data_IF_507066347696
#
_entry.id   IF_507066347696
#
_cell.length_a   1.000
_cell.length_b   1.000
_cell.length_c   1.000
_cell.angle_alpha   90.00
_cell.angle_beta   90.00
_cell.angle_gamma   90.00
#
_symmetry.space_group_name_H-M   'P 1'
#
loop_
_entity.id
_entity.type
_entity.pdbx_description
1 polymer ?
#
# COMPACT_ATOMS: atom_id res chain seq x y z
N UNK A 1 -5.82 10.27 11.02
CA UNK A 1 -5.19 8.96 11.08
C UNK A 1 -4.92 8.77 9.57
N UNK A 2 -5.60 9.77 9.03
CA UNK A 2 -5.65 9.35 7.24
C UNK A 2 -4.91 10.07 6.17
N UNK A 3 -3.96 11.05 7.08
CA UNK A 3 -2.75 12.04 6.14
C UNK A 3 -1.84 11.24 5.72
N UNK A 4 -1.11 10.36 6.37
CA UNK A 4 -0.07 9.61 5.66
C UNK A 4 -0.62 8.48 4.39
N UNK A 5 -1.71 8.04 4.35
CA UNK A 5 -2.07 6.96 3.33
C UNK A 5 -2.48 7.72 2.42
N UNK A 6 -3.42 9.06 2.34
CA UNK A 6 -3.69 9.74 1.67
C UNK A 6 -2.64 10.56 0.79
N UNK A 7 -1.43 11.41 1.49
CA UNK A 7 -0.17 11.65 0.91
C UNK A 7 0.44 10.74 -0.20
N UNK A 8 0.64 9.32 0.39
CA UNK A 8 1.18 8.03 -0.30
C UNK A 8 0.16 7.95 -1.76
N UNK A 9 -1.55 8.05 -1.26
CA UNK A 9 -2.25 7.83 -2.70
C UNK A 9 -1.76 9.07 -3.35
N UNK A 10 -1.65 10.16 -2.93
CA UNK A 10 -1.41 11.66 -4.14
C UNK A 10 -0.72 10.99 -4.27
N UNK A 11 1.03 11.08 -4.30
CA UNK A 11 2.20 10.98 -4.26
C UNK A 11 2.81 9.51 -5.51
N UNK A 12 1.35 8.57 -5.29
CA UNK A 12 1.44 7.60 -6.44
C UNK A 12 0.14 7.76 -7.16
N UNK A 13 -0.60 8.79 -7.45
CA UNK A 13 -1.45 9.04 -8.46
C UNK A 13 -1.88 7.90 -9.25
N UNK A 14 -0.34 8.09 -10.20
CA UNK A 14 -0.28 7.21 -11.37
C UNK A 14 -0.95 6.00 -11.70
N UNK A 15 -1.03 5.53 -10.14
CA UNK A 15 -1.24 4.04 -10.13
C UNK A 15 -2.74 3.87 -9.89
N UNK A 16 -3.92 5.15 -9.56
CA UNK A 16 -5.29 4.98 -9.48
C UNK A 16 -5.89 4.88 -10.41
N UNK A 17 -5.22 5.40 -11.70
CA UNK A 17 -6.14 4.79 -13.06
C UNK A 17 -5.28 3.63 -13.70
N UNK A 18 -4.45 2.82 -13.37
CA UNK A 18 -4.36 1.80 -13.73
C UNK A 18 -5.54 0.53 -14.07
N UNK A 19 -5.63 -0.26 -14.06
CA UNK A 19 -5.73 -1.66 -14.04
C UNK A 19 -5.15 -2.42 -12.50
N UNK A 20 -6.04 -3.12 -11.94
CA UNK A 20 -5.17 -3.35 -10.50
C UNK A 20 -4.48 -4.53 -10.98
N UNK A 21 -4.93 -5.74 -12.15
CA UNK A 21 -3.54 -6.38 -13.10
C UNK A 21 -2.31 -5.36 -13.51
N UNK A 22 -2.22 -4.41 -13.90
CA UNK A 22 -1.37 -3.44 -14.24
C UNK A 22 -0.29 -2.92 -13.42
N UNK A 23 -1.04 -2.84 -12.09
CA UNK A 23 -0.16 -2.34 -10.88
C UNK A 23 0.56 -3.18 -10.52
N UNK A 24 -0.33 -4.91 -9.94
CA UNK A 24 0.58 -5.61 -9.41
C UNK A 24 1.49 -6.33 -10.79
N UNK A 25 1.28 -5.62 -12.17
CA UNK A 25 2.60 -6.00 -12.81
C UNK A 25 4.07 -5.59 -12.41
N UNK A 26 3.41 -4.00 -12.06
CA UNK A 26 4.93 -2.64 -11.74
C UNK A 26 5.17 -3.48 -10.79
N UNK A 27 4.54 -3.87 -9.49
CA UNK A 27 4.85 -4.43 -8.07
C UNK A 27 5.60 -5.57 -8.64
N UNK A 28 5.73 -6.32 -9.48
CA UNK A 28 6.31 -7.48 -9.48
C UNK A 28 7.67 -7.27 -10.34
N UNK A 29 7.31 -6.57 -11.44
CA UNK A 29 8.81 -5.94 -12.45
C UNK A 29 9.70 -5.16 -11.00
N UNK A 30 8.69 -4.28 -10.81
CA UNK A 30 10.03 -3.50 -9.76
C UNK A 30 10.66 -4.42 -8.85
N UNK A 31 10.04 -5.74 -8.53
CA UNK A 31 10.54 -6.41 -7.57
C UNK A 31 11.77 -6.99 -8.55
N UNK A 32 11.64 -7.91 -9.13
CA UNK A 32 12.37 -8.18 -10.27
C UNK A 32 14.05 -6.93 -10.17
N UNK A 33 13.68 -5.74 -10.32
CA UNK A 33 15.00 -4.90 -10.87
C UNK A 33 15.08 -4.86 -9.68
N UNK A 34 14.80 -4.75 -8.08
CA UNK A 34 15.20 -4.81 -6.59
C UNK A 34 16.09 -5.74 -6.62
N UNK A 35 16.03 -7.45 -7.14
CA UNK A 35 16.63 -7.92 -6.66
C UNK A 35 18.32 -8.11 -7.55
N UNK A 36 18.13 -7.64 -9.06
CA UNK A 36 19.42 -7.43 -9.39
C UNK A 36 19.73 -6.32 -8.64
N UNK A 37 19.16 -4.98 -8.46
CA UNK A 37 19.89 -4.29 -7.69
C UNK A 37 20.55 -4.29 -6.47
N UNK A 38 20.35 -5.26 -5.68
CA UNK A 38 20.69 -6.01 -4.70
C UNK A 38 21.88 -6.96 -5.17
N UNK A 39 21.93 -7.62 -5.90
CA UNK A 39 22.96 -8.07 -6.25
C UNK A 39 24.08 -7.06 -6.65
N UNK A 40 23.99 -6.44 -7.18
CA UNK A 40 25.00 -4.92 -7.21
C UNK A 40 25.44 -4.31 -6.11
N UNK A 41 24.45 -4.23 -4.99
CA UNK A 41 24.95 -2.79 -4.14
C UNK A 41 25.53 -3.82 -2.96
N UNK A 42 24.84 -5.10 -2.91
CA UNK A 42 25.87 -6.05 -2.07
C UNK A 42 27.29 -6.12 -2.29
N UNK A 43 28.06 -6.15 -3.46
CA UNK A 43 29.21 -5.97 -3.86
C UNK A 43 29.62 -5.03 -3.23
N UNK A 44 29.16 -3.67 -3.64
CA UNK A 44 29.78 -2.57 -2.91
C UNK A 44 29.53 -2.11 -1.78
N UNK A 45 28.83 -2.44 -0.88
CA UNK A 45 28.68 -2.32 0.26
C UNK A 45 27.00 -2.87 1.26
N UNK A 46 26.99 -4.06 1.71
CA UNK A 46 25.98 -4.22 2.13
C UNK A 46 24.91 -3.66 3.33
N UNK A 47 25.62 -2.54 3.83
CA UNK A 47 24.65 -1.70 4.21
C UNK A 47 23.76 -0.85 3.94
N UNK A 48 23.92 -0.97 2.48
CA UNK A 48 22.58 -0.22 1.13
C UNK A 48 21.75 -1.32 1.70
N UNK A 49 21.30 -2.55 1.31
CA UNK A 49 20.74 -3.57 1.57
C UNK A 49 19.69 -2.95 1.79
N UNK A 50 19.27 -2.55 3.14
CA UNK A 50 18.09 -2.43 4.01
C UNK A 50 17.37 -1.21 3.87
N UNK A 51 18.14 -0.29 3.62
CA UNK A 51 17.34 1.20 2.78
C UNK A 51 16.82 0.53 1.33
N UNK A 52 17.54 -0.55 0.64
CA UNK A 52 16.71 -0.52 -0.70
C UNK A 52 15.95 -1.38 -0.91
N UNK A 53 15.59 -2.40 0.01
CA UNK A 53 14.21 -3.29 0.90
C UNK A 53 13.33 -1.96 1.26
N UNK A 54 13.44 -1.19 2.47
CA UNK A 54 12.81 -0.15 2.60
C UNK A 54 11.91 0.55 1.21
N UNK A 55 12.77 1.05 0.72
CA UNK A 55 12.48 1.96 -0.32
C UNK A 55 11.73 1.02 -1.51
N UNK A 56 11.78 -0.19 -1.98
CA UNK A 56 10.65 -0.82 -2.22
C UNK A 56 9.11 -1.25 -1.55
N UNK A 57 9.29 -1.48 -0.37
CA UNK A 57 8.13 -2.13 0.85
C UNK A 57 7.43 -0.39 0.78
N UNK A 58 8.07 0.63 1.07
CA UNK A 58 7.46 2.11 0.41
C UNK A 58 6.85 2.35 -0.78
N UNK A 59 7.18 1.88 -1.67
CA UNK A 59 6.65 1.86 -3.20
C UNK A 59 5.29 0.93 -3.26
N UNK A 60 5.45 -0.01 -2.26
CA UNK A 60 4.49 -1.18 -2.78
C UNK A 60 3.55 -0.40 -1.33
N UNK A 61 3.62 0.02 -0.43
CA UNK A 61 2.84 0.94 0.39
C UNK A 61 1.53 1.93 -0.62
N UNK A 62 2.41 3.10 -1.10
CA UNK A 62 2.28 3.76 -2.13
C UNK A 62 1.28 3.35 -3.15
N UNK A 63 1.40 2.63 -4.17
CA UNK A 63 0.54 1.88 -4.65
C UNK A 63 -0.66 1.46 -4.18
N UNK A 64 -0.85 0.33 -3.12
CA UNK A 64 -1.86 0.14 -2.01
C UNK A 64 -3.02 1.21 -2.05
N UNK A 65 -1.95 2.02 -1.51
CA UNK A 65 -2.92 3.43 -0.73
C UNK A 65 -3.15 4.27 -2.35
N UNK A 66 -2.67 3.91 -3.28
CA UNK A 66 -2.96 4.66 -4.34
C UNK A 66 -4.99 4.24 -5.10
N UNK A 67 -4.40 2.27 -4.81
CA UNK A 67 -5.40 1.61 -5.10
C UNK A 67 -6.35 1.61 -4.22
N UNK A 68 -6.29 2.17 -2.94
CA UNK A 68 -7.42 2.03 -2.38
C UNK A 68 -8.56 3.19 -2.18
N UNK A 69 -7.65 4.53 -2.48
CA UNK A 69 -8.43 5.18 -2.24
C UNK A 69 -8.99 6.29 -3.61
N UNK A 70 -8.52 5.11 -4.55
CA UNK A 70 -9.46 5.23 -5.94
C UNK A 70 -10.11 4.37 -6.25
N UNK A 71 -10.76 3.15 -4.93
CA UNK A 71 -11.97 2.75 -5.35
C UNK A 71 -13.16 3.73 -5.56
N UNK A 72 -13.90 3.23 -6.71
CA UNK A 72 -15.43 4.34 -6.60
C UNK A 72 -16.15 3.31 -5.43
N UNK A 73 -17.40 4.01 -4.92
CA UNK A 73 -18.22 3.57 -4.75
C UNK A 73 -18.53 2.32 -5.72
N UNK A 74 -19.31 1.41 -5.22
CA UNK A 74 -19.87 0.23 -5.98
C UNK A 74 -21.26 0.82 -6.78
N UNK A 75 -21.34 1.23 -7.51
CA UNK A 75 -22.88 1.86 -7.79
C UNK A 75 -23.38 0.09 -8.40
N UNK A 76 -25.12 -0.09 -7.45
CA UNK A 76 -25.67 -0.92 -7.88
C UNK A 76 -26.95 -0.65 -8.80
N UNK A 77 -26.47 -0.70 -10.19
CA UNK A 77 -27.73 -0.54 -11.18
C UNK A 77 -28.32 -1.38 -11.41
N UNK A 78 -28.40 -2.38 -10.89
CA UNK A 78 -29.40 -3.59 -11.22
C UNK A 78 -30.98 -2.77 -9.90
N UNK A 79 -32.22 -3.14 -10.40
CA UNK A 79 -33.35 -2.56 -9.77
C UNK A 79 -33.50 -3.07 -8.70
N UNK A 80 -33.43 -4.70 -8.29
CA UNK A 80 -33.13 -5.71 -7.68
C UNK A 80 -32.16 -5.11 -6.36
N UNK A 81 -30.89 -4.83 -6.67
CA UNK A 81 -30.01 -4.70 -5.79
C UNK A 81 -29.87 -3.02 -5.53
N UNK A 82 -30.56 -2.41 -6.44
CA UNK A 82 -31.19 -1.01 -5.79
C UNK A 82 -32.34 -1.02 -4.76
N UNK A 83 -33.70 -1.91 -4.89
CA UNK A 83 -34.25 -1.44 -4.07
C UNK A 83 -34.10 -2.59 -2.37
N UNK A 84 -32.86 -3.47 -2.22
CA UNK A 84 -32.12 -3.86 -1.51
C UNK A 84 -30.99 -3.13 -0.48
N UNK A 85 -30.77 -2.36 -1.40
CA UNK A 85 -29.77 -1.12 -1.10
C UNK A 85 -30.37 0.14 -0.16
N UNK A 86 -31.73 0.23 -0.55
CA UNK A 86 -32.42 1.29 -0.12
C UNK A 86 -32.97 0.91 0.60
N UNK A 87 -33.35 0.16 2.04
CA UNK A 87 -33.50 -0.42 2.82
C UNK A 87 -32.54 -0.03 3.95
N UNK A 88 -32.54 0.77 4.88
CA UNK A 88 -31.66 1.63 6.29
C UNK A 88 -30.74 0.26 6.52
N UNK A 89 -31.55 -0.98 6.82
CA UNK A 89 -30.63 -1.97 7.09
C UNK A 89 -29.40 -2.64 6.15
N UNK A 90 -29.48 -2.05 4.66
CA UNK A 90 -28.41 -2.39 3.98
C UNK A 90 -27.49 -1.30 4.02
N UNK A 91 -28.45 0.73 4.38
CA UNK A 91 -27.25 1.60 4.47
C UNK A 91 -26.47 1.08 5.14
N UNK A 92 -27.16 0.71 6.71
CA UNK A 92 -26.28 0.86 7.82
C UNK A 92 -24.90 -0.48 7.81
N UNK A 93 -25.28 -1.82 7.11
CA UNK A 93 -24.54 -2.71 6.90
C UNK A 93 -23.01 -2.22 5.69
N UNK A 94 -23.73 -1.67 4.83
CA UNK A 94 -22.42 -1.27 4.33
C UNK A 94 -21.74 -0.26 4.26
N UNK A 95 -22.21 0.82 5.91
CA UNK A 95 -21.22 1.73 5.99
C UNK A 95 -20.31 1.14 7.13
N UNK A 96 -20.60 0.16 8.19
CA UNK A 96 -20.08 -0.12 8.70
C UNK A 96 -18.76 -1.30 7.95
N UNK A 97 -19.63 -1.64 7.16
CA UNK A 97 -18.52 -2.96 6.23
C UNK A 97 -17.36 -1.32 5.78
N UNK A 98 -17.59 -0.44 5.08
CA UNK A 98 -16.60 0.45 4.45
C UNK A 98 -15.34 0.75 5.72
N UNK A 99 -15.90 1.17 6.61
CA UNK A 99 -15.38 1.88 8.13
C UNK A 99 -14.53 0.75 8.48
N UNK A 100 -15.15 -0.76 8.64
CA UNK A 100 -13.80 -1.83 8.89
C UNK A 100 -12.99 -2.15 8.06
N UNK A 101 -13.33 -1.73 7.01
CA UNK A 101 -12.53 -2.24 5.54
C UNK A 101 -11.38 -0.81 5.42
N UNK A 102 -11.64 0.18 6.21
CA UNK A 102 -10.76 1.27 6.16
C UNK A 102 -9.82 0.80 7.53
N UNK A 103 -10.38 0.93 8.53
CA UNK A 103 -9.53 0.38 9.61
C UNK A 103 -8.68 -0.34 9.24
N UNK A 104 -8.64 -1.51 9.11
CA UNK A 104 -7.90 -2.62 8.84
C UNK A 104 -6.97 -2.52 7.58
N UNK A 105 -7.43 -1.78 7.00
CA UNK A 105 -6.40 -0.74 6.04
C UNK A 105 -5.31 0.00 6.39
N UNK A 106 -5.85 1.06 7.44
CA UNK A 106 -5.07 1.78 8.31
C UNK A 106 -4.43 0.86 9.30
N UNK A 107 -4.75 0.18 10.51
CA UNK A 107 -3.73 -0.86 10.53
C UNK A 107 -2.34 -1.45 9.98
N UNK A 108 -2.89 -1.82 8.67
CA UNK A 108 -1.71 -2.98 7.70
C UNK A 108 -0.79 -1.88 7.09
N UNK A 109 -1.42 -0.49 6.88
CA UNK A 109 -0.83 0.44 6.31
C UNK A 109 0.91 1.26 7.27
N UNK A 110 0.03 0.88 8.35
CA UNK A 110 0.75 1.91 9.38
C UNK A 110 2.15 0.50 10.31
N UNK A 111 1.33 -0.16 10.18
CA UNK A 111 2.55 -1.52 10.51
C UNK A 111 3.39 -1.70 9.76
N UNK A 112 3.20 -1.91 8.59
CA UNK A 112 4.36 -2.23 7.33
C UNK A 112 4.49 -1.01 7.18
N UNK A 113 4.56 0.46 7.04
CA UNK A 113 5.69 1.81 7.30
C UNK A 113 6.59 1.55 8.33
N UNK A 114 6.00 1.26 9.76
CA UNK A 114 6.73 0.69 10.61
C UNK A 114 8.01 -0.17 10.36
N UNK A 115 7.48 -1.47 9.69
CA UNK A 115 8.50 -2.24 8.92
C UNK A 115 9.67 -1.67 8.66
N UNK A 116 9.06 -0.75 7.29
CA UNK A 116 9.65 -0.26 6.93
C UNK A 116 10.89 1.00 6.91
N UNK A 117 10.98 1.44 8.17
CA UNK A 117 11.51 2.45 9.24
C UNK A 117 12.12 1.88 9.92
N UNK A 118 11.81 0.45 10.35
CA UNK A 118 12.96 -0.19 11.14
C UNK A 118 14.07 -1.00 10.12
N UNK A 119 13.56 -1.34 9.59
CA UNK A 119 14.51 -1.80 8.05
C UNK A 119 15.38 -0.77 7.47
N UNK A 120 15.17 0.60 7.20
CA UNK A 120 16.09 1.52 6.85
C UNK A 120 16.95 1.58 7.95
N UNK A 121 16.58 1.94 9.17
CA UNK A 121 17.21 2.25 10.40
C UNK A 121 18.36 0.70 10.91
N UNK A 122 17.83 -0.33 10.35
CA UNK A 122 18.64 -1.28 10.69
C UNK A 122 20.12 -1.68 10.44
N UNK A 123 20.92 -0.88 9.31
CA UNK A 123 22.57 -0.62 9.35
C UNK A 123 22.82 0.68 10.07
N UNK A 124 22.01 1.42 10.60
CA UNK A 124 22.84 1.99 11.63
C UNK A 124 22.51 2.06 12.97
N UNK A 125 21.40 1.07 13.42
CA UNK A 125 21.15 0.35 14.48
C UNK A 125 22.36 -0.90 14.37
N UNK A 126 22.39 -1.44 13.65
CA UNK A 126 23.74 -2.14 13.64
C UNK A 126 25.34 -1.84 13.96
N UNK A 127 25.56 -0.51 13.60
CA UNK A 127 26.51 0.14 13.43
C UNK A 127 26.41 0.75 15.03
N UNK A 128 25.78 1.25 15.89
CA UNK A 128 25.63 1.52 17.03
C UNK A 128 25.73 0.57 18.38
N UNK A 129 25.31 -0.41 17.91
CA UNK A 129 25.21 -1.75 18.94
C UNK A 129 27.08 -2.54 18.34
N UNK A 130 27.38 -2.26 17.36
CA UNK A 130 28.64 -2.90 17.33
C UNK A 130 29.97 -2.62 18.21
#
# INVERSE_FOLDING_TARGET
>A
MNYLPKMFAKKFGYFSSLSLFAALGYMFGSMIVMILLVIVVSELNGLFIAPIFSGYILFVLGVMAAKFYSRKPVILTDPIAVKIASTDISNNVSKIGNSLFEWIFLFFFHFILLGAVLFLLAPLLALAFR
#
